data_IF_216368175898
#
_entry.id   IF_216368175898
#
_cell.length_a   1.000
_cell.length_b   1.000
_cell.length_c   1.000
_cell.angle_alpha   90.00
_cell.angle_beta   90.00
_cell.angle_gamma   90.00
#
_symmetry.space_group_name_H-M   'P 1'
#
loop_
_entity.id
_entity.type
_entity.pdbx_description
1 polymer ?
#
# COMPACT_ATOMS: atom_id res chain seq x y z
N UNK A 1 16.70 -0.07 8.87
CA UNK A 1 16.59 0.53 9.85
C UNK A 1 15.76 -0.01 10.95
N UNK A 2 16.40 0.29 12.47
CA UNK A 2 15.26 -0.52 13.48
C UNK A 2 14.91 0.31 13.70
N UNK A 3 13.42 0.23 14.30
CA UNK A 3 12.41 0.92 14.78
C UNK A 3 12.70 1.00 15.89
N UNK A 4 13.47 2.25 16.82
CA UNK A 4 13.19 2.19 18.12
C UNK A 4 12.45 2.30 19.32
N UNK A 5 11.41 2.51 19.06
CA UNK A 5 9.71 2.45 19.68
C UNK A 5 8.80 1.62 19.08
N UNK A 6 7.97 1.06 19.93
CA UNK A 6 7.08 0.11 20.03
C UNK A 6 6.20 0.52 18.44
N UNK A 7 6.01 0.01 17.97
CA UNK A 7 4.89 -0.18 16.78
C UNK A 7 3.90 -0.04 17.47
N UNK A 8 2.69 1.00 16.85
CA UNK A 8 1.55 1.27 17.42
C UNK A 8 0.56 0.20 16.75
N UNK A 9 -0.54 -0.33 17.51
CA UNK A 9 -1.35 -1.34 17.56
C UNK A 9 -2.24 -0.92 16.04
N UNK A 10 -2.12 -1.48 15.35
CA UNK A 10 -3.00 -1.76 14.31
C UNK A 10 -4.41 -1.67 14.05
N UNK A 11 -5.19 -2.33 15.26
CA UNK A 11 -6.09 -2.40 15.42
C UNK A 11 -7.18 -1.45 15.14
N UNK A 12 -7.67 -0.58 14.92
CA UNK A 12 -8.31 0.12 13.58
C UNK A 12 -8.15 0.81 12.68
N UNK A 13 -7.10 -0.13 11.83
CA UNK A 13 -6.80 0.59 10.53
C UNK A 13 -5.35 0.98 9.99
N UNK A 14 -4.90 1.98 11.09
CA UNK A 14 -3.71 2.48 10.50
C UNK A 14 -2.66 3.12 11.49
N UNK A 15 -1.94 2.95 11.66
CA UNK A 15 -0.67 3.65 12.21
C UNK A 15 0.11 4.83 12.14
N UNK A 16 0.50 5.36 12.57
CA UNK A 16 1.21 6.76 12.25
C UNK A 16 2.88 6.47 12.95
N UNK A 17 3.86 6.16 12.08
CA UNK A 17 5.37 5.36 12.30
C UNK A 17 6.18 6.99 12.46
N UNK A 18 6.17 7.55 13.83
CA UNK A 18 6.92 8.72 13.69
C UNK A 18 8.94 8.39 13.53
N UNK A 19 8.86 9.67 12.95
CA UNK A 19 10.78 9.72 12.61
C UNK A 19 11.33 8.35 11.57
N UNK A 20 10.56 7.87 11.10
CA UNK A 20 10.98 6.37 10.30
C UNK A 20 11.27 6.52 8.76
N UNK A 21 11.17 8.10 8.34
CA UNK A 21 11.14 8.02 6.83
C UNK A 21 12.80 7.57 6.54
N UNK A 22 12.61 6.62 5.23
CA UNK A 22 13.91 6.42 4.48
C UNK A 22 14.82 7.40 4.45
N UNK A 23 16.25 7.11 4.43
CA UNK A 23 17.42 7.92 3.89
C UNK A 23 17.15 8.06 2.21
N UNK A 24 16.59 7.02 1.83
CA UNK A 24 16.43 7.15 0.25
C UNK A 24 15.14 7.95 0.11
N UNK A 25 14.27 7.98 0.48
CA UNK A 25 12.74 8.69 0.78
C UNK A 25 13.40 9.90 -0.45
N UNK A 26 14.44 10.89 0.10
CA UNK A 26 14.71 11.79 -0.49
C UNK A 26 14.74 11.97 -2.33
N UNK A 27 16.15 11.00 -2.60
CA UNK A 27 16.32 10.32 -3.79
C UNK A 27 14.99 10.12 -4.30
N UNK A 28 14.29 8.85 -4.18
CA UNK A 28 12.99 8.20 -4.70
C UNK A 28 11.98 9.67 -4.85
N UNK A 29 11.85 10.55 -3.84
CA UNK A 29 10.67 11.81 -4.23
C UNK A 29 11.61 12.44 -5.44
N UNK A 30 12.94 12.90 -5.36
CA UNK A 30 13.21 13.77 -6.70
C UNK A 30 13.42 13.47 -7.84
N UNK A 31 13.55 12.11 -7.67
CA UNK A 31 13.74 11.05 -8.98
C UNK A 31 12.03 10.88 -9.87
N UNK A 32 10.72 10.21 -8.60
CA UNK A 32 9.51 10.61 -9.05
C UNK A 32 9.13 11.73 -9.56
N UNK A 33 9.00 13.36 -8.67
CA UNK A 33 8.78 14.10 -9.38
C UNK A 33 9.24 14.55 -10.28
N UNK A 34 10.67 14.33 -10.82
CA UNK A 34 11.05 14.47 -12.13
C UNK A 34 11.00 13.51 -13.31
N UNK A 35 10.69 12.25 -12.90
CA UNK A 35 9.62 11.54 -14.11
C UNK A 35 8.08 11.91 -14.70
N UNK A 36 7.89 12.73 -13.44
CA UNK A 36 6.17 12.79 -14.24
C UNK A 36 6.34 14.45 -14.97
N UNK A 37 7.52 15.50 -14.35
CA UNK A 37 7.28 16.31 -15.19
C UNK A 37 8.02 15.99 -17.00
N UNK A 38 7.93 15.01 -17.82
CA UNK A 38 8.13 14.69 -18.65
C UNK A 38 7.37 14.77 -19.42
N UNK A 39 7.32 14.81 -20.99
CA UNK A 39 6.29 14.99 -22.20
C UNK A 39 5.76 13.66 -21.75
N UNK A 40 4.07 13.31 -22.20
CA UNK A 40 3.56 12.52 -22.01
C UNK A 40 4.03 11.44 -23.09
N UNK A 41 3.96 11.27 -24.42
CA UNK A 41 4.85 11.06 -25.55
C UNK A 41 5.82 10.33 -25.06
N UNK A 42 6.92 10.81 -24.28
CA UNK A 42 8.19 9.73 -22.88
C UNK A 42 7.03 9.30 -22.26
N UNK A 43 6.62 9.28 -21.17
CA UNK A 43 5.79 8.49 -20.20
C UNK A 43 5.03 6.95 -20.67
N UNK A 44 4.55 7.71 -22.17
CA UNK A 44 3.70 6.67 -22.88
C UNK A 44 4.97 5.76 -23.18
N UNK A 45 5.84 5.42 -23.31
CA UNK A 45 7.12 4.52 -23.81
C UNK A 45 6.67 3.17 -22.97
N UNK A 46 7.14 3.71 -21.47
CA UNK A 46 7.05 2.97 -20.12
C UNK A 46 5.50 2.27 -19.98
N UNK A 47 4.39 2.48 -20.95
CA UNK A 47 2.93 1.54 -20.67
C UNK A 47 3.22 0.25 -21.26
N UNK A 48 2.11 -0.10 -20.25
CA UNK A 48 2.45 -1.56 -20.62
C UNK A 48 0.33 -2.00 -20.73
N UNK A 49 0.31 -2.33 -22.24
CA UNK A 49 -1.13 -2.52 -22.57
C UNK A 49 -1.74 -3.63 -21.83
N UNK A 50 -1.33 -4.32 -21.49
CA UNK A 50 -1.96 -5.70 -21.00
C UNK A 50 -1.31 -6.41 -19.62
N UNK A 51 -0.57 -5.04 -18.48
CA UNK A 51 -0.37 -5.44 -17.53
C UNK A 51 -0.75 -3.89 -16.67
N UNK A 52 -1.81 -3.71 -15.85
CA UNK A 52 -2.09 -2.88 -15.61
C UNK A 52 -1.60 -2.45 -14.12
N UNK A 53 -0.44 -3.31 -13.73
CA UNK A 53 0.49 -3.27 -12.23
C UNK A 53 1.56 -3.16 -12.97
N UNK A 54 2.00 -2.38 -13.97
CA UNK A 54 3.63 -2.61 -14.56
C UNK A 54 3.74 -1.36 -15.33
N UNK A 55 4.55 -0.46 -15.35
CA UNK A 55 5.32 1.13 -15.81
C UNK A 55 3.76 1.74 -15.76
N UNK A 56 3.73 3.27 -17.16
CA UNK A 56 3.03 3.81 -16.52
C UNK A 56 1.64 3.89 -16.86
N UNK A 57 0.85 4.65 -16.18
CA UNK A 57 -0.34 4.45 -16.57
C UNK A 57 -1.35 6.50 -16.29
N UNK A 58 -1.49 6.54 -17.61
CA UNK A 58 -2.72 8.10 -17.89
C UNK A 58 -3.95 7.68 -17.33
N UNK A 59 -4.37 8.14 -16.13
CA UNK A 59 -6.16 8.43 -16.11
C UNK A 59 -6.32 9.81 -15.77
N UNK A 60 -7.83 10.02 -15.90
CA UNK A 60 -8.70 11.18 -15.94
C UNK A 60 -7.78 12.41 -14.93
N UNK A 61 -7.54 12.17 -13.38
CA UNK A 61 -7.53 13.14 -12.53
C UNK A 61 -6.03 12.66 -12.24
N UNK A 62 -5.62 11.46 -12.57
CA UNK A 62 -4.18 10.92 -11.55
C UNK A 62 -3.19 10.52 -13.02
N UNK A 63 -1.65 10.33 -13.14
CA UNK A 63 -0.90 9.54 -13.53
C UNK A 63 -0.18 8.63 -12.31
N UNK A 64 0.34 7.61 -13.01
CA UNK A 64 0.79 6.66 -11.63
C UNK A 64 1.96 5.80 -12.90
N UNK A 65 3.22 5.43 -11.70
CA UNK A 65 4.09 4.61 -12.51
C UNK A 65 3.97 3.25 -11.35
N UNK A 66 4.41 2.49 -12.04
CA UNK A 66 4.15 0.79 -11.32
C UNK A 66 5.38 0.09 -10.94
N UNK A 67 5.48 0.20 -9.67
CA UNK A 67 7.12 -0.74 -10.00
C UNK A 67 6.71 -1.89 -9.37
N UNK A 68 7.41 -2.98 -10.14
CA UNK A 68 7.48 -4.19 -9.89
C UNK A 68 8.37 -5.22 -10.67
N UNK A 69 9.50 -4.58 -11.44
CA UNK A 69 10.52 -5.60 -12.08
C UNK A 69 11.72 -4.18 -12.60
N UNK A 70 12.85 -5.09 -12.63
CA UNK A 70 14.24 -3.94 -13.09
C UNK A 70 14.03 -3.41 -14.37
N UNK A 71 12.87 -3.28 -15.34
CA UNK A 71 13.09 -2.86 -16.55
C UNK A 71 11.90 -1.56 -16.20
N UNK A 72 12.98 -0.26 -15.45
CA UNK A 72 12.53 1.09 -14.96
C UNK A 72 13.54 1.70 -15.97
N UNK A 73 12.98 2.79 -16.17
CA UNK A 73 13.94 4.52 -16.54
C UNK A 73 14.74 4.50 -15.50
N UNK A 74 15.84 5.00 -16.01
CA UNK A 74 17.32 5.02 -15.15
C UNK A 74 17.30 6.04 -14.20
N UNK A 75 16.10 7.05 -14.52
CA UNK A 75 15.93 7.97 -13.68
C UNK A 75 15.32 7.78 -12.23
N UNK A 76 14.33 6.53 -12.28
CA UNK A 76 13.51 6.09 -11.32
C UNK A 76 14.02 4.98 -9.98
N UNK A 77 15.44 4.16 -10.83
CA UNK A 77 16.87 3.82 -9.89
C UNK A 77 16.78 4.13 -8.52
N UNK A 78 16.43 5.66 -8.19
CA UNK A 78 16.20 5.55 -6.35
C UNK A 78 15.40 4.99 -5.97
N UNK A 79 13.85 5.02 -6.81
CA UNK A 79 13.04 3.82 -5.73
C UNK A 79 12.92 3.05 -5.37
N UNK A 80 14.16 2.34 -6.60
CA UNK A 80 14.41 0.07 -5.86
C UNK A 80 14.69 0.71 -4.43
N UNK A 81 15.62 1.37 -4.13
CA UNK A 81 16.40 1.55 -2.91
C UNK A 81 15.22 2.02 -1.46
N UNK A 82 14.04 2.88 -2.44
CA UNK A 82 13.02 3.20 -1.36
C UNK A 82 12.16 1.65 -1.01
N UNK A 83 12.02 0.97 -2.26
CA UNK A 83 11.00 0.01 -1.46
C UNK A 83 11.53 -0.76 -0.85
N UNK A 84 12.85 -1.31 -1.29
CA UNK A 84 13.58 -1.99 -0.34
C UNK A 84 13.64 -1.28 1.48
N UNK A 85 13.73 -0.47 1.73
CA UNK A 85 13.59 0.20 2.79
C UNK A 85 12.16 0.00 3.49
N UNK A 86 11.20 0.48 2.55
CA UNK A 86 9.59 0.19 3.12
C UNK A 86 9.47 -0.99 3.02
N UNK A 87 10.24 -1.99 2.30
CA UNK A 87 9.83 -3.71 2.53
C UNK A 87 10.31 -3.96 4.21
N UNK A 88 11.75 -3.39 4.73
CA UNK A 88 12.69 -3.50 5.95
C UNK A 88 11.49 -3.11 6.70
N UNK A 89 10.86 -1.89 6.89
CA UNK A 89 9.69 -1.56 7.95
C UNK A 89 8.43 -2.01 8.08
N UNK A 90 8.01 -2.80 6.58
CA UNK A 90 6.54 -3.17 6.34
C UNK A 90 7.43 -4.51 7.75
N UNK A 91 8.33 -5.88 7.43
CA UNK A 91 8.52 -6.62 8.18
C UNK A 91 8.59 -6.06 9.45
N UNK A 92 9.17 -5.48 9.43
CA UNK A 92 9.11 -5.10 11.46
C UNK A 92 7.58 -4.35 12.07
N UNK A 93 6.68 -4.19 10.62
CA UNK A 93 5.36 -4.32 11.14
C UNK A 93 5.02 -5.73 11.29
N UNK A 94 4.97 -6.57 10.64
CA UNK A 94 4.33 -7.90 10.43
C UNK A 94 4.98 -8.70 12.08
N UNK A 95 5.96 -7.97 12.70
CA UNK A 95 6.90 -9.02 13.54
C UNK A 95 6.19 -8.16 15.28
N UNK A 96 5.50 -7.02 14.99
CA UNK A 96 4.52 -6.14 15.57
C UNK A 96 3.38 -6.88 15.81
N UNK A 97 2.90 -6.85 14.68
CA UNK A 97 1.45 -7.79 14.39
C UNK A 97 1.31 -9.27 14.88
N UNK A 98 2.61 -9.87 14.44
CA UNK A 98 2.66 -11.41 15.04
C UNK A 98 3.23 -11.55 16.89
N UNK A 99 3.95 -10.85 17.76
CA UNK A 99 3.45 -10.55 18.56
C UNK A 99 2.18 -10.07 19.52
N UNK A 100 1.26 -8.79 18.87
CA UNK A 100 0.26 -9.09 19.28
C UNK A 100 -0.85 -9.55 19.18
N UNK A 101 -0.81 -10.33 18.06
CA UNK A 101 -1.95 -11.87 18.04
C UNK A 101 -1.34 -13.26 18.42
N UNK A 102 -0.22 -13.34 19.24
CA UNK A 102 0.65 -14.62 19.84
C UNK A 102 1.20 -15.37 18.52
N UNK A 103 1.09 -15.32 16.99
CA UNK A 103 1.32 -16.28 16.40
C UNK A 103 2.80 -16.39 16.09
N UNK A 104 2.89 -17.54 15.78
CA UNK A 104 4.52 -17.81 15.40
C UNK A 104 4.94 -16.63 14.82
N UNK A 105 6.32 -16.27 14.95
CA UNK A 105 7.39 -15.60 14.51
C UNK A 105 7.39 -15.44 13.31
N UNK A 106 7.41 -16.84 12.58
CA UNK A 106 7.96 -16.68 11.18
C UNK A 106 6.65 -16.80 10.43
N UNK A 107 5.23 -17.22 10.85
CA UNK A 107 4.29 -17.21 9.82
C UNK A 107 3.66 -16.07 9.24
N UNK A 108 4.28 -15.16 9.07
CA UNK A 108 3.71 -13.64 8.27
C UNK A 108 4.92 -13.56 7.55
N UNK A 109 6.34 -13.92 7.77
CA UNK A 109 7.68 -13.48 7.36
C UNK A 109 7.57 -14.49 5.88
N UNK A 110 6.96 -15.89 6.05
CA UNK A 110 6.79 -16.69 5.33
C UNK A 110 6.15 -16.92 3.99
N UNK A 111 4.91 -15.96 4.68
CA UNK A 111 3.68 -15.34 3.49
C UNK A 111 4.39 -14.28 2.68
N UNK A 112 5.11 -13.76 3.10
CA UNK A 112 5.50 -12.46 2.12
C UNK A 112 6.76 -12.82 1.34
N UNK A 113 7.27 -12.21 -0.09
CA UNK A 113 8.62 -12.09 -0.77
C UNK A 113 9.83 -11.65 0.19
N UNK A 114 10.74 -12.01 0.06
CA UNK A 114 12.19 -11.92 1.05
C UNK A 114 12.62 -10.28 0.21
N UNK A 115 12.53 -10.23 -0.89
CA UNK A 115 12.81 -9.17 -2.10
C UNK A 115 11.74 -8.34 -1.91
N UNK A 116 11.97 -6.72 -2.08
CA UNK A 116 10.93 -5.85 -1.84
C UNK A 116 10.27 -5.57 -3.22
N UNK A 117 10.82 -6.28 -4.54
CA UNK A 117 10.54 -6.19 -5.94
C UNK A 117 11.28 -7.15 -6.61
N UNK A 118 10.41 -8.70 -5.86
CA UNK A 118 10.54 -9.80 -6.85
C UNK A 118 10.32 -10.03 -7.85
N UNK A 119 11.18 -10.93 -9.27
CA UNK A 119 10.42 -10.98 -10.21
C UNK A 119 9.33 -11.28 -10.43
N UNK A 120 8.78 -10.62 -11.61
CA UNK A 120 7.54 -10.51 -11.72
C UNK A 120 6.02 -11.70 -11.65
N UNK A 121 5.62 -11.84 -10.48
CA UNK A 121 4.47 -12.19 -10.24
C UNK A 121 3.32 -11.70 -9.87
N UNK A 122 2.39 -12.25 -10.18
CA UNK A 122 1.05 -11.32 -9.95
C UNK A 122 0.10 -10.77 -8.37
N UNK A 123 1.42 -11.51 -7.39
CA UNK A 123 0.71 -11.25 -6.01
C UNK A 123 1.61 -10.55 -5.34
N UNK A 124 3.00 -10.32 -6.02
CA UNK A 124 3.86 -9.80 -5.13
C UNK A 124 3.59 -8.10 -5.01
N UNK A 125 4.54 -7.67 -3.47
CA UNK A 125 4.19 -6.37 -3.24
C UNK A 125 4.66 -5.66 -4.94
N UNK A 126 3.99 -4.00 -4.36
CA UNK A 126 4.46 -3.04 -5.65
C UNK A 126 4.52 -1.30 -4.81
N UNK A 127 5.90 -1.22 -5.53
CA UNK A 127 5.85 0.72 -5.09
C UNK A 127 4.68 1.44 -6.43
N UNK A 128 4.47 2.15 -5.70
CA UNK A 128 3.33 3.13 -6.46
C UNK A 128 3.48 4.32 -6.24
N UNK A 129 4.17 4.79 -7.53
CA UNK A 129 4.07 6.65 -7.55
C UNK A 129 3.30 7.13 -8.20
N UNK A 130 2.54 7.93 -7.33
CA UNK A 130 0.77 8.48 -8.16
C UNK A 130 1.19 10.40 -8.05
N UNK A 131 1.03 10.90 -9.34
CA UNK A 131 0.66 12.25 -9.45
C UNK A 131 -0.89 12.52 -9.89
N UNK A 132 -1.27 13.14 -9.01
CA UNK A 132 -2.58 13.34 -8.64
C UNK A 132 -2.02 15.23 -9.66
N UNK A 133 -3.28 15.37 -10.41
CA UNK A 133 -3.32 16.77 -11.31
C UNK A 133 -4.15 18.02 -10.45
N UNK A 134 -3.37 19.11 -10.52
CA UNK A 134 -4.43 20.27 -9.99
C UNK A 134 -5.94 20.22 -10.86
N UNK A 135 -6.83 20.28 -9.88
CA UNK A 135 -8.59 20.76 -10.74
C UNK A 135 -8.82 21.70 -9.89
N UNK A 136 -9.20 22.63 -11.09
CA UNK A 136 -10.22 23.94 -11.08
C UNK A 136 -11.71 23.61 -10.59
N UNK A 137 -11.98 22.20 -10.95
CA UNK A 137 -13.61 22.01 -10.77
C UNK A 137 -13.51 20.80 -9.73
N UNK A 138 -13.90 21.16 -8.38
CA UNK A 138 -13.87 20.58 -7.21
C UNK A 138 -15.70 20.28 -7.30
N UNK A 139 -16.06 20.13 -8.35
CA UNK A 139 -17.80 19.79 -7.76
C UNK A 139 -18.12 18.58 -7.60
N UNK A 140 -17.08 17.34 -7.38
CA UNK A 140 -17.47 16.45 -6.73
C UNK A 140 -16.39 15.93 -5.21
N UNK A 141 -15.20 16.94 -5.49
CA UNK A 141 -14.20 16.93 -4.35
C UNK A 141 -13.36 15.65 -4.08
N UNK A 142 -12.91 14.48 -4.73
CA UNK A 142 -12.51 13.13 -4.35
C UNK A 142 -11.68 13.44 -5.93
N UNK A 143 -10.42 12.57 -5.47
CA UNK A 143 -9.67 12.46 -6.60
C UNK A 143 -8.98 10.98 -6.27
N UNK A 144 -9.43 10.41 -5.62
CA UNK A 144 -9.58 9.07 -5.64
C UNK A 144 -10.63 8.71 -4.47
N UNK A 145 -11.12 7.62 -4.98
CA UNK A 145 -13.02 7.15 -4.44
C UNK A 145 -12.38 6.06 -3.77
N UNK A 146 -13.55 6.30 -2.51
CA UNK A 146 -13.62 5.10 -1.05
C UNK A 146 -13.07 4.18 -1.64
N UNK A 147 -11.73 3.39 -0.72
CA UNK A 147 -11.51 1.96 -1.28
C UNK A 147 -10.69 1.66 0.22
N UNK A 148 -10.37 0.36 0.46
CA UNK A 148 -9.80 -0.86 0.87
C UNK A 148 -8.78 -1.14 -0.12
N UNK A 149 -7.51 -1.56 0.50
CA UNK A 149 -6.23 -2.02 -0.45
C UNK A 149 -6.35 -3.87 -0.06
N UNK A 150 -5.94 -4.06 -0.83
CA UNK A 150 -5.81 -5.77 -1.27
C UNK A 150 -4.81 -6.23 -0.46
N UNK A 151 -4.09 -5.69 0.33
CA UNK A 151 -2.44 -5.66 0.73
C UNK A 151 -2.69 -6.62 2.11
N UNK A 152 -1.61 -6.87 2.77
CA UNK A 152 -1.29 -6.87 4.27
C UNK A 152 -1.01 -5.25 5.10
N UNK A 153 0.07 -4.84 4.30
CA UNK A 153 -0.12 -3.82 4.55
C UNK A 153 0.50 -2.57 3.61
N UNK A 154 -0.40 -1.13 3.48
CA UNK A 154 0.42 -0.28 2.21
C UNK A 154 1.33 0.85 3.41
N UNK A 155 2.02 1.24 3.21
CA UNK A 155 2.79 2.57 3.83
C UNK A 155 3.08 3.86 2.52
N UNK A 156 2.61 4.56 3.23
CA UNK A 156 2.12 5.79 2.69
C UNK A 156 3.44 6.65 2.81
N UNK A 157 4.43 7.17 2.49
CA UNK A 157 5.31 8.37 2.66
C UNK A 157 4.60 9.98 2.66
N UNK A 158 4.72 10.43 3.38
CA UNK A 158 4.62 12.11 3.29
C UNK A 158 5.27 13.08 2.31
N UNK A 159 4.51 13.74 0.81
CA UNK A 159 4.93 14.14 -0.23
C UNK A 159 4.99 15.73 -0.08
N UNK A 160 4.36 16.17 1.32
CA UNK A 160 4.15 17.56 1.14
C UNK A 160 2.50 17.87 1.04
N UNK A 161 1.63 17.56 0.36
CA UNK A 161 0.46 18.39 -0.31
C UNK A 161 -0.70 17.04 0.71
N UNK A 162 -1.21 17.54 1.55
CA UNK A 162 -2.14 16.52 2.52
C UNK A 162 -3.89 16.50 1.50
N UNK A 163 -4.18 14.93 1.56
CA UNK A 163 -5.23 15.25 0.82
C UNK A 163 -5.97 13.53 1.57
N UNK A 164 -5.05 13.05 1.18
CA UNK A 164 -5.76 11.25 1.93
C UNK A 164 -6.83 11.54 3.41
N UNK A 165 -7.66 10.95 2.95
CA UNK A 165 -8.53 10.81 4.55
C UNK A 165 -8.65 9.47 4.47
N UNK A 166 -8.90 9.08 5.86
CA UNK A 166 -8.72 7.67 6.46
C UNK A 166 -10.06 7.56 7.59
N UNK A 167 -11.24 6.29 6.93
CA UNK A 167 -12.13 6.73 8.24
C UNK A 167 -12.01 6.21 9.32
N UNK A 168 -12.48 6.95 10.16
CA UNK A 168 -12.22 6.73 11.90
C UNK A 168 -13.57 5.32 11.91
N UNK A 169 -13.10 4.72 12.39
CA UNK A 169 -14.18 3.25 12.69
C UNK A 169 -14.50 3.88 14.72
N UNK A 170 -13.53 4.34 15.51
CA UNK A 170 -14.04 4.67 16.25
C UNK A 170 -14.85 5.28 16.58
N UNK A 171 -14.73 6.55 15.72
CA UNK A 171 -15.38 7.68 15.75
C UNK A 171 -16.96 8.02 14.86
N UNK A 172 -16.84 6.33 14.26
CA UNK A 172 -18.12 6.29 13.26
C UNK A 172 -18.58 6.79 12.08
N UNK A 173 -18.54 8.13 12.23
CA UNK A 173 -18.54 9.33 11.13
C UNK A 173 -17.54 10.32 10.53
N UNK A 174 -16.35 10.46 10.95
CA UNK A 174 -15.93 11.09 10.67
C UNK A 174 -14.61 10.67 9.44
N UNK A 175 -14.15 11.19 8.91
CA UNK A 175 -12.84 11.23 8.11
C UNK A 175 -11.94 12.08 8.33
N UNK A 176 -10.82 11.56 8.94
CA UNK A 176 -9.55 11.72 9.41
C UNK A 176 -8.66 12.17 8.07
N UNK A 177 -7.83 13.55 8.07
CA UNK A 177 -7.01 13.91 6.92
C UNK A 177 -5.85 13.61 8.07
N UNK A 178 -5.08 12.09 7.64
CA UNK A 178 -4.11 11.86 8.36
C UNK A 178 -2.79 12.39 8.20
N UNK A 179 -2.69 13.07 7.22
CA UNK A 179 -1.44 13.86 6.28
C UNK A 179 -1.61 14.95 7.21
N UNK A 180 -2.47 15.54 7.83
CA UNK A 180 -2.57 17.11 8.55
C UNK A 180 -1.66 16.76 9.68
N UNK A 181 -1.77 15.56 10.58
CA UNK A 181 -0.82 15.12 12.02
C UNK A 181 0.33 14.30 11.78
N UNK A 182 0.68 13.91 9.93
CA UNK A 182 1.44 13.19 9.75
C UNK A 182 3.09 14.52 9.95
N UNK A 183 3.75 14.10 10.56
CA UNK A 183 5.25 15.07 10.12
C UNK A 183 6.29 14.34 8.94
N UNK A 184 6.71 15.27 8.62
CA UNK A 184 7.58 15.15 7.40
C UNK A 184 8.28 13.82 7.31
N UNK A 185 9.03 13.11 8.61
CA UNK A 185 9.72 12.08 8.66
C UNK A 185 8.82 11.01 8.71
N UNK A 186 7.85 11.15 8.66
CA UNK A 186 6.39 10.08 9.22
C UNK A 186 6.52 9.11 8.70
N UNK A 187 5.84 7.92 8.18
CA UNK A 187 4.85 7.01 7.26
C UNK A 187 3.90 6.61 7.99
N UNK A 188 2.75 6.21 7.50
CA UNK A 188 1.92 6.07 7.59
C UNK A 188 1.20 4.56 6.81
N UNK A 189 0.95 3.71 7.72
CA UNK A 189 0.79 2.44 7.49
C UNK A 189 -0.71 2.43 7.66
N UNK A 190 -1.21 1.59 6.56
CA UNK A 190 -2.39 1.05 6.72
C UNK A 190 -3.05 -0.83 6.45
N UNK A 191 -3.65 -1.02 7.70
CA UNK A 191 -4.12 -2.32 7.15
C UNK A 191 -5.25 -2.78 6.19
N UNK A 192 -4.28 -3.46 4.90
CA UNK A 192 -5.03 -3.37 4.05
C UNK A 192 -6.09 -5.38 4.28
N UNK A 193 -6.99 -5.41 3.66
CA UNK A 193 -8.13 -6.98 3.69
C UNK A 193 -7.35 -8.24 3.95
N UNK A 194 -6.21 -8.23 2.99
CA UNK A 194 -5.32 -9.60 3.22
C UNK A 194 -5.06 -9.93 4.82
N UNK A 195 -4.81 -8.68 5.62
CA UNK A 195 -4.21 -8.81 7.02
C UNK A 195 -5.66 -8.81 7.60
N UNK A 196 -6.35 -8.33 7.32
CA UNK A 196 -7.59 -8.21 8.26
C UNK A 196 -8.22 -9.77 7.84
N UNK A 197 -8.47 -10.51 6.32
CA UNK A 197 -8.64 -11.72 6.58
C UNK A 197 -8.18 -12.99 7.20
N UNK A 198 -6.72 -12.66 7.38
CA UNK A 198 -6.13 -13.63 8.26
C UNK A 198 -6.03 -13.66 9.29
N UNK A 199 -6.36 -12.32 10.23
CA UNK A 199 -6.24 -12.23 11.67
C UNK A 199 -8.17 -12.23 12.05
N UNK A 200 -8.48 -12.80 10.95
CA UNK A 200 -10.36 -13.18 11.53
C UNK A 200 -11.20 -11.56 12.15
N UNK A 201 -10.88 -10.78 11.04
CA UNK A 201 -10.99 -8.71 11.42
C UNK A 201 -10.84 -8.86 13.07
N UNK A 202 -9.27 -9.29 13.60
CA UNK A 202 -9.12 -8.25 14.55
C UNK A 202 -8.33 -7.12 14.26
N UNK A 203 -7.68 -6.62 13.01
CA UNK A 203 -7.42 -5.54 12.34
C UNK A 203 -8.59 -5.23 11.25
N UNK A 204 -8.87 -4.21 11.55
CA UNK A 204 -9.88 -3.98 10.13
C UNK A 204 -9.37 -3.25 9.21
N UNK A 205 -9.49 -3.12 8.14
CA UNK A 205 -8.85 -2.69 7.07
C UNK A 205 -9.48 -1.22 6.55
N UNK A 206 -8.60 -0.25 6.54
CA UNK A 206 -7.94 0.57 6.49
C UNK A 206 -9.06 1.56 5.41
N UNK A 207 -10.44 1.88 5.56
CA UNK A 207 -11.12 2.60 4.70
C UNK A 207 -10.62 3.94 4.24
N UNK A 208 -10.12 4.56 3.37
CA UNK A 208 -9.58 5.35 2.81
C UNK A 208 -9.99 6.36 1.70
N UNK A 209 -9.73 7.18 1.64
CA UNK A 209 -10.05 8.49 -0.13
C UNK A 209 -9.01 9.56 -0.54
N UNK A 210 -8.65 9.91 -1.78
CA UNK A 210 -7.87 10.83 -1.70
C UNK A 210 -9.19 11.83 -2.13
N UNK A 211 -8.94 13.49 -1.40
CA UNK A 211 -9.61 14.82 -1.83
C UNK A 211 -8.53 15.30 -2.99
N UNK A 212 -9.81 16.03 -3.91
CA UNK A 212 -9.05 16.85 -4.92
C UNK A 212 -8.43 17.96 -4.58
N UNK A 213 -6.94 18.57 -5.23
CA UNK A 213 -6.19 19.02 -4.86
C UNK A 213 -6.07 20.15 -5.61
N UNK A 214 -6.00 21.19 -4.92
CA UNK A 214 -5.64 23.04 -5.68
C UNK A 214 -4.21 23.12 -5.91
N UNK A 215 -3.40 21.98 -5.73
CA UNK A 215 -2.08 21.94 -6.69
C UNK A 215 -1.64 20.58 -7.07
N UNK A 216 -0.25 20.07 -7.46
CA UNK A 216 -0.18 19.15 -7.86
C UNK A 216 -0.18 18.57 -6.87
N UNK A 217 -0.05 16.90 -6.46
CA UNK A 217 0.47 16.15 -5.38
C UNK A 217 0.99 14.75 -5.86
N UNK A 218 2.11 14.89 -4.85
CA UNK A 218 2.82 12.94 -5.09
C UNK A 218 2.68 11.73 -4.60
N UNK A 219 2.35 10.87 -4.38
CA UNK A 219 2.22 10.21 -3.63
C UNK A 219 3.80 8.90 -3.89
N UNK A 220 4.00 8.15 -2.64
CA UNK A 220 4.85 7.04 -2.96
C UNK A 220 4.14 6.19 -1.55
N UNK A 221 3.79 5.07 -2.79
CA UNK A 221 2.95 3.99 -1.85
C UNK A 221 3.66 2.76 -1.98
N UNK A 222 3.77 2.11 -0.89
CA UNK A 222 4.21 0.34 -0.67
C UNK A 222 3.11 -0.41 -0.09
N UNK A 223 2.63 -1.14 -0.95
CA UNK A 223 2.01 -2.12 -0.66
C UNK A 223 2.74 -3.46 -0.54
N UNK A 224 2.69 -3.95 0.35
CA UNK A 224 3.09 -5.15 0.66
C UNK A 224 1.92 -6.57 0.61
N UNK A 225 2.10 -7.69 0.00
CA UNK A 225 1.51 -8.36 -0.23
C UNK A 225 2.24 -9.93 -0.05
N UNK A 226 1.05 -10.92 -0.10
CA UNK A 226 1.80 -11.90 0.01
C UNK A 226 2.36 -12.28 -1.21
N UNK A 227 3.38 -13.23 -0.74
CA UNK A 227 3.94 -13.42 -2.49
C UNK A 227 3.38 -14.25 -2.76
N UNK A 228 3.90 -14.95 -4.31
CA UNK A 228 2.72 -15.34 -4.97
C UNK A 228 1.97 -17.05 -5.04
N UNK A 229 3.09 -17.93 -4.34
CA UNK A 229 3.23 -19.09 -4.10
C UNK A 229 2.23 -19.40 -2.89
N UNK A 230 2.67 -18.74 -1.58
CA UNK A 230 2.32 -18.61 -0.04
C UNK A 230 1.14 -18.72 -0.23
N UNK A 231 1.01 -20.38 0.54
CA UNK A 231 -0.45 -20.84 0.91
C UNK A 231 -0.47 -20.40 2.45
N UNK A 232 -2.02 -19.44 2.44
CA UNK A 232 -2.63 -19.43 3.45
C UNK A 232 -3.43 -20.10 4.19
N UNK A 233 -3.29 -20.66 4.74
CA UNK A 233 -4.40 -21.53 5.82
C UNK A 233 -5.06 -20.65 7.42
N UNK A 234 -6.05 -20.60 7.01
CA UNK A 234 -6.42 -19.95 8.29
C UNK A 234 -6.18 -20.84 9.63
N UNK A 235 -6.42 -21.87 9.85
CA UNK A 235 -6.05 -22.42 10.44
C UNK A 235 -4.64 -22.38 11.56
N UNK A 236 -3.60 -21.78 11.18
CA UNK A 236 -2.72 -21.28 11.60
C UNK A 236 -2.79 -19.75 12.02
N UNK A 237 -3.67 -19.33 11.96
CA UNK A 237 -4.04 -18.24 12.16
C UNK A 237 -4.62 -18.02 13.57
N UNK A 238 -5.32 -19.29 14.40
CA UNK A 238 -6.40 -19.08 15.21
C UNK A 238 -5.50 -19.52 16.32
N UNK A 239 -6.05 -18.23 17.35
CA UNK A 239 -5.12 -18.13 18.94
C UNK A 239 -6.09 -17.58 19.78
N UNK A 240 -6.16 -16.99 21.13
CA UNK A 240 -7.23 -16.95 21.58
C UNK A 240 -7.76 -15.56 21.39
N UNK A 241 -7.16 -14.55 20.63
CA UNK A 241 -7.62 -13.39 20.41
C UNK A 241 -8.35 -13.20 18.62
N UNK A 242 -8.02 -13.85 17.90
CA UNK A 242 -8.79 -14.12 16.88
C UNK A 242 -9.49 -14.87 16.55
N UNK A 243 -9.57 -16.30 17.84
CA UNK A 243 -10.52 -17.19 17.56
C UNK A 243 -10.90 -17.99 16.68
N UNK A 244 -11.75 -19.29 16.16
CA UNK A 244 -11.45 -19.90 15.02
C UNK A 244 -12.79 -19.58 14.52
N UNK A 245 -11.82 -19.92 13.26
CA UNK A 245 -12.77 -19.14 11.79
C UNK A 245 -14.10 -19.80 11.68
N UNK A 246 -15.29 -18.83 10.99
CA UNK A 246 -16.29 -19.30 10.92
C UNK A 246 -16.42 -20.33 9.15
N UNK A 247 -15.65 -19.59 8.80
CA UNK A 247 -15.61 -20.33 7.22
C UNK A 247 -14.10 -20.47 7.20
N UNK A 248 -13.38 -21.44 7.79
CA UNK A 248 -11.77 -21.69 7.27
C UNK A 248 -11.57 -21.78 5.91
N UNK A 249 -10.68 -21.18 5.67
CA UNK A 249 -9.93 -21.21 4.27
C UNK A 249 -8.42 -21.82 4.05
N UNK A 250 -8.36 -22.01 2.72
CA UNK A 250 -6.85 -22.58 2.30
C UNK A 250 -7.24 -21.84 0.95
N UNK A 251 -5.66 -21.17 0.76
CA UNK A 251 -5.83 -19.99 -0.91
C UNK A 251 -4.03 -19.70 -1.20
N UNK A 252 -4.18 -20.02 -2.13
CA UNK A 252 -2.47 -19.12 -2.36
C UNK A 252 -2.65 -17.67 -2.50
N UNK A 253 -1.86 -17.11 -1.92
CA UNK A 253 -1.26 -15.23 -2.25
C UNK A 253 -1.66 -14.97 -3.74
N UNK A 254 -1.44 -15.76 -5.18
CA UNK A 254 -1.94 -15.47 -6.46
C UNK A 254 -3.13 -15.59 -6.50
N UNK A 255 -4.34 -16.69 -6.20
CA UNK A 255 -5.35 -17.19 -6.04
C UNK A 255 -6.06 -16.14 -4.85
N UNK A 256 -6.31 -15.88 -3.94
CA UNK A 256 -6.52 -14.85 -2.97
C UNK A 256 -6.55 -13.43 -3.90
N UNK A 257 -5.60 -12.78 -4.64
CA UNK A 257 -5.74 -11.94 -5.36
C UNK A 257 -6.43 -11.75 -6.44
N UNK A 258 -6.73 -12.97 -7.44
CA UNK A 258 -7.20 -13.00 -8.34
C UNK A 258 -8.59 -12.84 -7.99
N UNK A 259 -8.91 -13.62 -7.06
CA UNK A 259 -10.33 -13.41 -7.09
C UNK A 259 -10.76 -12.46 -6.15
N UNK A 260 -9.93 -11.26 -5.61
CA UNK A 260 -10.08 -9.54 -5.10
C UNK A 260 -10.26 -8.67 -6.23
N UNK A 261 -9.32 -9.34 -7.22
CA UNK A 261 -9.45 -8.58 -8.68
C UNK A 261 -10.92 -8.94 -9.20
N UNK A 262 -11.38 -10.03 -9.15
CA UNK A 262 -12.90 -10.96 -10.22
C UNK A 262 -13.67 -9.88 -9.53
N UNK A 263 -13.77 -9.61 -7.81
CA UNK A 263 -14.70 -9.37 -7.40
C UNK A 263 -14.82 -7.82 -7.63
N UNK A 264 -13.59 -7.06 -7.60
CA UNK A 264 -13.84 -6.00 -7.88
C UNK A 264 -14.43 -5.47 -9.33
N UNK A 265 -13.81 -5.63 -10.03
CA UNK A 265 -14.05 -6.05 -11.80
C UNK A 265 -15.81 -6.06 -11.73
N UNK A 266 -16.37 -7.12 -10.98
CA UNK A 266 -17.98 -7.42 -10.90
C UNK A 266 -19.07 -6.27 -10.28
N UNK A 267 -18.21 -5.59 -9.08
CA UNK A 267 -18.56 -4.14 -8.40
C UNK A 267 -18.53 -3.39 -9.46
N UNK A 268 -17.63 -2.74 -9.85
CA UNK A 268 -16.65 -1.46 -9.94
C UNK A 268 -16.75 -1.17 -11.62
N UNK A 269 -17.10 -2.12 -12.28
CA UNK A 269 -17.09 -2.04 -13.68
C UNK A 269 -15.50 -1.14 -14.21
N UNK A 270 -14.85 -1.93 -14.35
CA UNK A 270 -13.26 -1.92 -14.99
C UNK A 270 -12.34 -1.14 -14.08
N UNK A 271 -11.25 -1.35 -13.75
CA UNK A 271 -9.99 -0.21 -13.32
C UNK A 271 -9.09 0.32 -14.11
#
# INVERSE_FOLDING_TARGET
MILNSSIPTLKYGYAVLKNVIPTSFVSARASAQYYFLHPSDYKHLHQYPYNLELGYRDLIHKEMFMIRESTLPSELSPCIHLATDLHDISLQCLEAVSKELQWEDHLLSDLVDVDALPSFNIASSILQLIHYRKTNNITHGIACDVHQDISLLTLICHTGVPALEIYDYLNNTDWINIESIQGMHDVIVLVGEALSLISNNYFLPATHRVRAVHQSRLAIIYQLRFKNDAVIDSQLFETSLTKPFKHPFRITGCNYLKMEKSTRQSVNGSY
#
